data_IF_387166832693
#
_entry.id   IF_387166832693
#
_cell.length_a   1.000
_cell.length_b   1.000
_cell.length_c   1.000
_cell.angle_alpha   90.00
_cell.angle_beta   90.00
_cell.angle_gamma   90.00
#
_symmetry.space_group_name_H-M   'P 1'
#
loop_
_entity.id
_entity.type
_entity.pdbx_description
1 polymer ?
#
# COMPACT_ATOMS: atom_id res chain seq x y z
N UNK A 1 -15.06 25.95 0.84
CA UNK A 1 -15.43 25.90 -0.67
C UNK A 1 -16.51 24.77 -0.19
N UNK A 2 -16.31 23.86 0.48
CA UNK A 2 -17.33 22.54 0.81
C UNK A 2 -16.84 21.49 -0.74
N UNK A 3 -16.01 21.83 -1.50
CA UNK A 3 -15.99 20.63 -2.53
C UNK A 3 -14.90 19.41 -1.74
N UNK A 4 -15.58 18.32 -1.82
CA UNK A 4 -14.67 17.06 -1.09
C UNK A 4 -13.85 16.52 -2.60
N UNK A 5 -12.76 15.66 -2.22
CA UNK A 5 -12.54 15.20 -3.36
C UNK A 5 -11.57 13.84 -2.41
N UNK A 6 -12.05 12.64 -3.45
CA UNK A 6 -12.02 11.27 -2.94
C UNK A 6 -10.75 10.57 -3.68
N UNK A 7 -10.67 9.28 -3.15
CA UNK A 7 -9.48 8.58 -3.79
C UNK A 7 -8.63 8.62 -3.46
N UNK A 8 -7.47 8.07 -2.66
CA UNK A 8 -6.00 7.83 -2.10
C UNK A 8 -5.07 8.33 -3.20
N UNK A 9 -5.01 8.26 -4.24
CA UNK A 9 -4.33 8.45 -5.12
C UNK A 9 -4.45 9.87 -5.67
N UNK A 10 -6.15 9.95 -6.29
CA UNK A 10 -6.08 11.59 -6.37
C UNK A 10 -6.24 12.27 -5.60
N UNK A 11 -6.11 12.21 -4.23
CA UNK A 11 -5.96 12.93 -3.19
C UNK A 11 -4.72 13.56 -2.57
N UNK A 12 -3.72 12.53 -3.20
CA UNK A 12 -2.02 12.67 -2.93
C UNK A 12 -1.71 13.94 -4.39
N UNK A 13 -2.26 13.45 -5.62
CA UNK A 13 -1.86 14.29 -6.75
C UNK A 13 -2.44 16.18 -6.26
N UNK A 14 -3.78 15.71 -5.80
CA UNK A 14 -3.96 17.39 -5.91
C UNK A 14 -3.72 18.33 -4.55
N UNK A 15 -3.05 17.89 -3.19
CA UNK A 15 -2.24 18.03 -2.37
C UNK A 15 -0.78 18.57 -2.93
N UNK A 16 -0.28 17.97 -3.29
CA UNK A 16 0.80 18.27 -4.26
C UNK A 16 0.84 19.41 -5.68
N UNK A 17 0.20 19.21 -6.13
CA UNK A 17 -0.76 20.29 -6.94
C UNK A 17 -0.99 21.49 -6.02
N UNK A 18 -2.17 21.73 -5.23
CA UNK A 18 -1.90 22.41 -4.17
C UNK A 18 -0.33 23.25 -3.69
N UNK A 19 0.47 22.23 -3.26
CA UNK A 19 1.66 22.63 -3.02
C UNK A 19 2.07 23.72 -4.04
N UNK A 20 2.57 22.89 -5.20
CA UNK A 20 3.52 24.00 -6.07
C UNK A 20 2.77 24.91 -6.62
N UNK A 21 1.78 25.02 -6.62
CA UNK A 21 0.66 26.32 -6.24
C UNK A 21 0.88 27.14 -5.78
N UNK A 22 1.38 26.91 -4.30
CA UNK A 22 1.78 27.86 -3.33
C UNK A 22 3.11 27.90 -3.06
N UNK A 23 4.07 27.66 -3.72
CA UNK A 23 5.16 27.90 -3.80
C UNK A 23 6.45 27.16 -3.29
N UNK A 24 5.88 25.50 -3.53
CA UNK A 24 6.68 24.54 -2.58
C UNK A 24 8.22 24.54 -3.29
N UNK A 25 9.13 24.06 -2.56
CA UNK A 25 10.49 23.84 -3.22
C UNK A 25 10.35 22.63 -3.31
N UNK A 26 9.97 21.79 -2.79
CA UNK A 26 10.24 20.62 -2.85
C UNK A 26 9.88 19.80 -4.62
N UNK A 27 10.24 18.85 -4.80
CA UNK A 27 9.97 18.33 -5.87
C UNK A 27 8.82 17.52 -6.17
N UNK A 28 8.07 18.09 -7.61
CA UNK A 28 6.55 17.90 -7.79
C UNK A 28 6.74 15.80 -7.53
N UNK A 29 5.03 15.27 -7.03
CA UNK A 29 5.33 13.63 -6.95
C UNK A 29 5.15 13.07 -8.10
N UNK A 30 4.88 13.73 -9.42
CA UNK A 30 4.91 13.59 -10.69
C UNK A 30 5.67 14.26 -11.60
N UNK A 31 6.22 13.72 -12.43
CA UNK A 31 7.24 13.82 -13.66
C UNK A 31 7.17 14.83 -14.30
N UNK A 32 7.83 15.99 -14.50
CA UNK A 32 7.39 17.09 -15.55
C UNK A 32 6.96 16.70 -17.42
N UNK A 33 7.52 15.37 -17.71
CA UNK A 33 7.06 14.39 -18.63
C UNK A 33 6.02 13.59 -18.86
N UNK A 34 4.94 13.87 -19.80
CA UNK A 34 3.49 13.86 -19.59
C UNK A 34 3.71 12.27 -20.13
N UNK A 35 4.73 11.60 -20.69
CA UNK A 35 4.81 10.40 -21.06
C UNK A 35 5.05 9.41 -19.45
N UNK A 36 6.30 10.16 -18.59
CA UNK A 36 6.08 9.36 -17.43
C UNK A 36 5.23 9.57 -16.34
N UNK A 37 4.75 10.76 -16.67
CA UNK A 37 3.42 11.29 -15.92
C UNK A 37 2.28 9.75 -15.87
N UNK A 38 1.93 9.72 -17.11
CA UNK A 38 1.08 8.82 -17.03
C UNK A 38 1.70 7.09 -16.94
N UNK A 39 2.98 7.17 -16.65
CA UNK A 39 3.48 5.42 -16.56
C UNK A 39 3.21 5.84 -15.37
N UNK A 40 4.11 6.70 -14.00
CA UNK A 40 3.74 7.17 -12.61
C UNK A 40 2.53 6.71 -12.11
N UNK A 41 1.36 7.30 -12.95
CA UNK A 41 -0.10 6.86 -12.70
C UNK A 41 -0.45 5.43 -13.00
N UNK A 42 -0.01 4.86 -13.75
CA UNK A 42 -0.63 3.38 -14.18
C UNK A 42 0.26 2.34 -12.95
N UNK A 43 1.52 2.53 -12.86
CA UNK A 43 2.39 2.08 -11.78
C UNK A 43 1.94 2.20 -10.11
N UNK A 44 1.67 3.17 -9.87
CA UNK A 44 0.52 3.56 -8.60
C UNK A 44 -0.69 3.00 -8.37
N UNK A 45 -1.49 2.67 -9.46
CA UNK A 45 -2.76 2.05 -9.58
C UNK A 45 -2.43 0.47 -8.94
N UNK A 46 -1.36 -0.17 -10.35
CA UNK A 46 -0.89 -1.58 -10.48
C UNK A 46 -0.29 -1.65 -8.72
N UNK A 47 0.59 -0.81 -8.03
CA UNK A 47 1.05 -1.03 -6.87
C UNK A 47 -0.24 -0.91 -6.07
N UNK A 48 -1.62 -0.69 -6.36
CA UNK A 48 -2.54 -0.46 -5.32
C UNK A 48 -3.21 -1.92 -5.39
N UNK A 49 -3.38 -2.76 -6.81
CA UNK A 49 -4.18 -3.67 -6.97
C UNK A 49 -3.26 -5.01 -6.54
N UNK A 50 -2.45 -4.63 -6.94
CA UNK A 50 -1.34 -6.02 -6.28
C UNK A 50 -0.57 -6.31 -5.06
N UNK A 51 -0.28 -5.01 -4.31
CA UNK A 51 0.31 -4.88 -2.56
C UNK A 51 -0.95 -4.15 -1.76
N UNK A 52 -1.52 -3.47 -2.06
CA UNK A 52 -2.40 -3.16 -1.36
C UNK A 52 -4.21 -4.40 -0.71
N UNK A 53 -4.36 -4.32 -2.11
CA UNK A 53 -5.34 -5.24 -2.10
C UNK A 53 -5.21 -6.32 -1.59
N UNK A 54 -4.21 -7.05 -1.88
CA UNK A 54 -4.04 -8.64 -1.56
C UNK A 54 -3.09 -8.19 -0.34
N UNK A 55 -2.64 -7.30 0.25
CA UNK A 55 -2.63 -6.87 2.13
C UNK A 55 -4.09 -7.42 2.75
N UNK A 56 -4.96 -7.30 2.79
CA UNK A 56 -6.55 -7.12 3.17
C UNK A 56 -6.69 -8.73 2.44
N UNK A 57 -6.69 -9.29 1.96
CA UNK A 57 -6.83 -10.69 1.59
C UNK A 57 -5.85 -11.55 2.61
N UNK A 58 -4.93 -11.28 2.16
CA UNK A 58 -3.90 -12.20 3.34
C UNK A 58 -4.27 -11.84 4.63
N UNK A 59 -4.91 -10.82 5.10
CA UNK A 59 -5.34 -10.25 6.34
C UNK A 59 -6.77 -11.05 6.94
N UNK A 60 -7.56 -11.00 6.11
CA UNK A 60 -9.05 -11.34 6.38
C UNK A 60 -9.10 -12.32 5.53
N UNK A 61 -8.83 -12.99 4.95
CA UNK A 61 -9.25 -14.18 4.30
C UNK A 61 -9.71 -15.42 5.13
N UNK A 62 -10.08 -16.35 5.53
CA UNK A 62 -10.18 -17.41 6.60
C UNK A 62 -9.41 -18.98 6.00
N UNK A 63 -9.64 -19.13 4.34
CA UNK A 63 -9.09 -20.24 3.97
C UNK A 63 -7.23 -20.19 3.63
N UNK A 64 -6.88 -20.85 4.08
CA UNK A 64 -5.37 -21.01 3.42
C UNK A 64 -4.96 -20.90 2.41
N UNK A 65 -5.17 -21.37 1.51
CA UNK A 65 -5.16 -21.43 0.25
C UNK A 65 -4.94 -20.19 -0.20
N UNK A 66 -6.27 -19.69 -0.02
CA UNK A 66 -6.81 -18.34 -0.64
C UNK A 66 -5.36 -16.96 -0.25
N UNK A 67 -5.22 -17.33 1.69
CA UNK A 67 -4.36 -16.29 1.43
C UNK A 67 -3.19 -16.84 1.21
N UNK A 68 -2.29 -18.00 0.89
CA UNK A 68 -1.02 -18.03 0.15
C UNK A 68 -0.75 -17.62 -1.23
N UNK A 69 -1.86 -17.63 -2.09
CA UNK A 69 -2.11 -17.10 -3.46
C UNK A 69 -1.96 -15.48 -3.42
N UNK A 70 -2.65 -15.12 -2.36
CA UNK A 70 -2.73 -13.99 -1.88
C UNK A 70 -1.56 -13.02 -1.86
N UNK A 71 -1.40 -13.70 -0.81
CA UNK A 71 0.31 -13.36 -0.51
C UNK A 71 1.44 -13.30 -1.59
N UNK A 72 1.61 -14.86 -2.62
CA UNK A 72 2.39 -15.03 -3.68
C UNK A 72 2.23 -13.96 -4.87
N UNK A 73 1.01 -13.37 -4.66
CA UNK A 73 0.69 -11.99 -5.41
C UNK A 73 1.30 -10.70 -5.14
N UNK A 74 1.07 -10.68 -3.89
CA UNK A 74 2.00 -9.27 -3.09
C UNK A 74 3.03 -10.00 -3.41
N UNK A 75 4.01 -10.72 -3.46
CA UNK A 75 5.48 -10.81 -3.10
C UNK A 75 5.58 -10.29 -4.85
N UNK A 76 4.97 -10.91 -5.88
CA UNK A 76 5.27 -10.77 -7.09
C UNK A 76 5.00 -8.91 -7.30
N UNK A 77 3.73 -8.61 -7.21
CA UNK A 77 3.70 -6.75 -7.10
C UNK A 77 5.24 -6.04 -6.27
N UNK A 78 5.67 -6.42 -5.27
CA UNK A 78 6.61 -6.06 -4.54
C UNK A 78 8.23 -6.58 -5.83
N UNK A 79 8.23 -7.83 -6.71
CA UNK A 79 9.13 -7.82 -7.32
C UNK A 79 9.27 -7.04 -8.75
N UNK A 80 7.90 -6.78 -8.42
CA UNK A 80 7.63 -5.66 -9.92
C UNK A 80 8.22 -4.61 -9.84
N UNK A 81 7.53 -3.88 -8.72
CA UNK A 81 7.76 -1.95 -8.14
C UNK A 81 9.92 -2.34 -7.89
N UNK A 82 10.46 -3.05 -7.24
CA UNK A 82 11.53 -3.78 -7.03
C UNK A 82 12.60 -3.46 -8.41
N UNK A 83 12.40 -4.66 -9.10
CA UNK A 83 12.28 -4.20 -10.39
C UNK A 83 12.85 -3.03 -11.28
N UNK A 84 11.83 -2.38 -10.92
CA UNK A 84 11.22 -1.05 -11.74
C UNK A 84 12.00 0.37 -11.32
N UNK A 85 12.74 -0.09 -9.55
CA UNK A 85 13.23 1.15 -9.27
C UNK A 85 14.52 1.84 -9.86
N UNK A 86 14.55 3.18 -10.12
CA UNK A 86 15.28 3.83 -11.31
C UNK A 86 16.68 4.64 -10.49
N UNK A 87 16.65 4.49 -9.06
CA UNK A 87 17.72 5.09 -8.21
C UNK A 87 17.19 5.02 -6.49
N UNK A 88 16.86 5.39 -5.83
CA UNK A 88 16.77 5.45 -4.38
C UNK A 88 15.53 5.14 -3.84
N UNK A 89 14.85 5.77 -4.95
CA UNK A 89 13.47 5.91 -5.53
C UNK A 89 12.49 5.14 -6.58
N UNK A 90 11.27 5.08 -6.73
CA UNK A 90 11.26 4.00 -8.02
C UNK A 90 11.23 5.20 -9.14
N UNK A 91 10.93 6.75 -9.21
CA UNK A 91 11.25 7.57 -10.27
C UNK A 91 13.06 7.92 -10.08
N UNK A 92 13.49 7.58 -9.38
CA UNK A 92 15.21 8.15 -9.56
C UNK A 92 16.11 8.52 -7.86
N UNK A 93 16.14 9.83 -7.78
CA UNK A 93 16.42 10.59 -6.65
C UNK A 93 15.66 11.14 -5.74
N UNK A 94 14.51 10.97 -6.17
CA UNK A 94 13.46 12.12 -5.39
C UNK A 94 12.12 11.31 -5.17
N UNK A 95 11.60 11.28 -3.93
CA UNK A 95 10.03 10.45 -4.20
C UNK A 95 9.28 10.89 -4.72
N UNK A 96 8.72 10.08 -5.24
CA UNK A 96 7.18 10.05 -6.33
C UNK A 96 5.87 9.43 -5.96
N UNK A 97 5.18 9.82 -6.59
CA UNK A 97 3.33 9.33 -6.40
C UNK A 97 3.72 7.80 -6.14
N UNK A 98 4.13 7.07 -6.73
CA UNK A 98 4.51 5.79 -7.04
C UNK A 98 4.84 4.77 -5.08
N UNK A 99 5.76 5.79 -4.86
CA UNK A 99 6.66 5.85 -2.97
C UNK A 99 5.66 5.97 -2.77
N UNK A 100 4.91 6.87 -2.43
CA UNK A 100 3.68 7.32 -1.95
C UNK A 100 2.57 6.64 -1.37
N UNK A 101 2.41 5.71 -2.69
CA UNK A 101 1.35 4.61 -2.90
C UNK A 101 1.98 3.38 -2.27
N UNK A 102 3.12 3.02 -2.51
CA UNK A 102 3.88 1.55 -2.10
C UNK A 102 3.78 1.68 -0.08
N UNK A 103 4.87 3.05 0.26
CA UNK A 103 5.25 3.47 1.12
C UNK A 103 3.93 2.41 2.64
N UNK A 104 2.90 3.37 2.91
CA UNK A 104 2.40 3.10 3.55
C UNK A 104 1.71 1.31 4.13
N UNK A 105 2.25 0.23 2.99
CA UNK A 105 1.78 -0.92 3.16
C UNK A 105 2.38 -1.46 3.24
N UNK A 106 3.39 -1.34 2.59
CA UNK A 106 5.35 -1.85 2.36
C UNK A 106 5.63 -1.69 4.02
N UNK A 107 5.43 -1.29 4.64
CA UNK A 107 5.87 -0.43 6.29
C UNK A 107 4.64 -1.33 6.92
N UNK A 108 3.44 -1.47 6.89
CA UNK A 108 2.61 -2.74 7.24
C UNK A 108 2.80 -4.21 7.37
N UNK A 109 3.85 -4.72 6.41
CA UNK A 109 3.39 -5.83 6.35
C UNK A 109 3.98 -7.11 7.23
N UNK A 110 5.05 -6.81 8.10
CA UNK A 110 5.07 -7.48 9.09
C UNK A 110 3.89 -7.36 10.45
N UNK A 111 2.58 -6.55 10.15
CA UNK A 111 1.17 -7.17 10.66
C UNK A 111 1.02 -8.38 10.21
N UNK A 112 1.20 -8.70 8.86
CA UNK A 112 0.97 -10.20 8.12
C UNK A 112 1.69 -11.27 8.61
N UNK A 113 2.71 -11.06 8.87
CA UNK A 113 3.74 -12.41 9.56
C UNK A 113 3.10 -12.62 11.13
N UNK A 114 2.96 -11.63 11.80
CA UNK A 114 2.63 -11.49 12.71
C UNK A 114 1.05 -12.44 13.61
N UNK A 115 0.32 -12.22 12.14
CA UNK A 115 -0.85 -12.72 12.24
C UNK A 115 -1.16 -13.83 11.53
N UNK A 116 -0.56 -14.33 10.91
CA UNK A 116 -0.52 -15.68 9.60
C UNK A 116 1.03 -16.27 9.77
N UNK A 117 1.62 -15.94 10.17
CA UNK A 117 3.06 -16.90 10.67
C UNK A 117 4.20 -16.18 9.73
N UNK A 118 5.28 -17.47 10.23
CA UNK A 118 6.62 -16.48 9.99
C UNK A 118 6.60 -17.27 8.15
N UNK A 119 5.72 -18.07 7.70
CA UNK A 119 5.86 -18.37 5.72
C UNK A 119 5.16 -17.01 5.34
N UNK A 120 4.35 -15.91 5.99
CA UNK A 120 3.80 -14.99 5.20
C UNK A 120 4.80 -14.06 5.59
N UNK A 121 6.60 -13.85 5.93
CA UNK A 121 7.20 -13.38 5.96
C UNK A 121 7.71 -12.27 4.54
N UNK A 122 7.83 -10.93 4.45
CA UNK A 122 8.77 -10.66 2.95
C UNK A 122 10.14 -11.22 3.20
N UNK A 123 10.50 -11.97 2.39
CA UNK A 123 12.08 -12.03 2.18
C UNK A 123 12.74 -11.09 2.58
N UNK A 124 14.03 -10.91 3.08
CA UNK A 124 15.24 -10.20 3.36
C UNK A 124 16.29 -9.90 2.49
N UNK A 125 16.63 -10.99 1.90
CA UNK A 125 17.34 -11.39 0.53
C UNK A 125 17.25 -12.04 -0.35
N UNK A 126 18.27 -12.03 -1.49
CA UNK A 126 17.72 -13.40 -2.29
C UNK A 126 17.12 -12.60 -3.56
N UNK A 127 17.40 -13.28 -4.59
CA UNK A 127 16.50 -13.18 -5.98
C UNK A 127 17.65 -12.26 -6.54
N UNK A 128 19.24 -12.14 -6.34
CA UNK A 128 20.29 -11.16 -6.81
C UNK A 128 20.30 -10.10 -6.47
N UNK A 129 19.87 -9.77 -5.02
CA UNK A 129 19.57 -8.45 -4.58
C UNK A 129 18.39 -8.29 -4.41
N UNK A 130 17.27 -8.30 -5.29
CA UNK A 130 15.97 -7.68 -5.23
C UNK A 130 15.61 -7.32 -3.85
N UNK A 131 15.57 -8.07 -2.79
CA UNK A 131 15.02 -8.18 -1.60
C UNK A 131 15.91 -7.14 -0.96
N UNK A 132 17.33 -7.59 -1.06
CA UNK A 132 17.94 -6.37 -0.13
C UNK A 132 17.97 -4.96 -0.71
N UNK A 133 17.78 -4.65 -2.17
CA UNK A 133 16.87 -3.39 -3.12
C UNK A 133 15.81 -2.92 -2.40
N UNK A 134 14.84 -3.80 -2.41
CA UNK A 134 13.63 -3.29 -1.19
C UNK A 134 13.38 -3.15 -0.20
N UNK A 135 14.32 -3.65 0.79
CA UNK A 135 14.75 -3.31 2.11
C UNK A 135 15.73 -2.02 2.07
N UNK A 136 16.59 -1.77 1.17
CA UNK A 136 16.70 -0.48 1.49
C UNK A 136 16.26 0.67 1.19
N UNK A 137 15.03 0.71 -0.01
CA UNK A 137 13.81 1.32 -0.47
C UNK A 137 12.98 1.96 0.92
N UNK A 138 12.52 0.66 1.37
CA UNK A 138 11.28 0.74 2.82
C UNK A 138 12.66 1.61 4.08
N UNK A 139 13.85 1.17 4.34
CA UNK A 139 14.60 1.75 5.42
C UNK A 139 14.59 3.26 5.20
N UNK A 140 15.09 4.03 3.74
CA UNK A 140 15.10 4.97 3.04
C UNK A 140 14.43 5.66 3.23
N UNK A 141 12.96 5.18 2.70
CA UNK A 141 11.55 6.16 2.91
C UNK A 141 11.20 6.19 3.93
N UNK A 142 11.18 5.18 4.91
CA UNK A 142 10.82 5.35 6.20
C UNK A 142 11.37 6.10 7.14
N UNK A 143 12.89 6.44 6.87
CA UNK A 143 13.79 7.46 7.76
C UNK A 143 13.60 9.08 7.23
N UNK A 144 12.64 9.49 6.12
CA UNK A 144 12.93 10.96 5.59
C UNK A 144 12.28 11.66 6.82
N UNK A 145 12.56 12.60 6.82
CA UNK A 145 12.13 13.72 8.26
C UNK A 145 10.85 13.71 7.72
N UNK A 146 10.09 13.74 6.80
CA UNK A 146 8.43 14.09 6.15
C UNK A 146 7.53 12.77 6.33
N UNK A 147 8.11 11.72 6.51
CA UNK A 147 7.68 10.31 6.41
C UNK A 147 7.95 9.95 8.11
N UNK A 148 8.52 9.95 8.60
CA UNK A 148 8.83 9.09 9.93
C UNK A 148 7.90 9.60 10.89
N UNK A 149 7.60 10.65 10.94
CA UNK A 149 6.62 11.28 11.91
C UNK A 149 5.11 10.63 11.90
N UNK A 150 5.31 10.36 10.49
CA UNK A 150 3.78 9.82 10.28
C UNK A 150 3.78 8.23 10.33
N UNK A 151 4.46 7.62 10.38
CA UNK A 151 4.66 6.26 10.99
C UNK A 151 4.23 5.66 11.95
N UNK A 152 3.08 4.74 12.26
CA UNK A 152 2.32 4.51 13.40
C UNK A 152 3.25 3.84 14.26
N UNK A 153 2.95 3.62 15.54
CA UNK A 153 3.73 2.69 16.11
C UNK A 153 3.38 1.47 15.81
N UNK A 154 4.35 0.22 16.03
CA UNK A 154 4.28 -0.71 15.53
C UNK A 154 3.11 -1.65 16.69
N UNK A 155 3.16 -1.76 17.67
CA UNK A 155 2.27 -2.45 18.61
C UNK A 155 1.05 -1.84 18.57
N UNK A 156 0.78 -0.23 18.72
CA UNK A 156 -0.56 -0.19 18.56
C UNK A 156 -1.16 -0.26 17.23
N UNK A 157 -0.36 -0.26 16.14
CA UNK A 157 -1.09 -0.57 14.83
C UNK A 157 -1.37 -2.16 14.71
N UNK A 158 -0.48 -3.20 15.41
CA UNK A 158 -1.18 -4.57 15.60
C UNK A 158 -2.55 -4.76 16.19
N UNK A 159 -2.59 -3.81 17.67
CA UNK A 159 -3.64 -3.80 18.32
C UNK A 159 -4.54 -3.40 17.40
N UNK A 160 -4.99 -2.24 16.30
CA UNK A 160 -5.59 -1.66 15.63
C UNK A 160 -6.22 -2.59 14.66
N UNK A 161 -4.96 -3.30 14.19
CA UNK A 161 -5.50 -4.38 12.67
C UNK A 161 -6.20 -5.57 13.29
N UNK A 162 -5.99 -5.95 14.34
CA UNK A 162 -6.11 -7.27 15.02
C UNK A 162 -7.74 -7.85 14.67
N UNK A 163 -8.58 -6.64 15.00
CA UNK A 163 -9.72 -7.08 14.25
C UNK A 163 -10.02 -7.36 12.91
N UNK A 164 -9.23 -7.13 12.33
CA UNK A 164 -9.14 -7.77 10.66
C UNK A 164 -8.58 -9.14 10.58
N UNK A 165 -7.92 -9.39 11.48
CA UNK A 165 -6.90 -10.51 11.52
C UNK A 165 -8.11 -12.11 12.45
N UNK A 166 -8.80 -11.43 12.83
CA UNK A 166 -10.04 -12.15 13.23
C UNK A 166 -11.07 -12.14 13.06
N UNK A 167 -11.24 -11.78 12.03
CA UNK A 167 -12.57 -11.94 11.30
C UNK A 167 -13.42 -10.94 12.13
N UNK A 168 -13.39 -9.67 12.58
CA UNK A 168 -13.92 -9.13 13.61
C UNK A 168 -14.62 -7.55 13.19
N UNK A 169 -13.47 -7.13 11.85
CA UNK A 169 -13.72 -6.15 11.85
C UNK A 169 -14.92 -5.88 10.45
N UNK A 170 -15.60 -4.90 11.16
CA UNK A 170 -17.01 -4.10 10.14
C UNK A 170 -16.95 -3.14 9.68
N UNK A 171 -15.94 -3.10 8.47
CA UNK A 171 -15.82 -1.71 7.28
C UNK A 171 -16.16 -2.30 6.31
N UNK A 172 -16.49 -1.43 5.55
CA UNK A 172 -17.00 -2.16 3.87
C UNK A 172 -15.69 -2.59 3.73
N UNK A 173 -14.16 -2.54 3.36
CA UNK A 173 -13.48 -2.72 2.61
C UNK A 173 -13.20 -4.10 3.50
N UNK A 174 -13.05 -4.57 5.19
CA UNK A 174 -13.58 -5.58 5.62
C UNK A 174 -14.48 -6.98 5.26
N UNK A 175 -15.39 -6.17 4.93
CA UNK A 175 -17.08 -6.99 4.07
C UNK A 175 -16.69 -7.72 2.85
N UNK A 176 -16.20 -6.75 1.91
CA UNK A 176 -16.11 -6.82 1.02
C UNK A 176 -14.90 -8.18 0.72
N UNK A 177 -13.77 -8.40 1.45
CA UNK A 177 -13.17 -8.77 1.44
C UNK A 177 -13.64 -10.25 1.68
N UNK A 178 -14.09 -10.32 2.84
CA UNK A 178 -14.72 -11.68 3.44
C UNK A 178 -16.01 -12.18 2.45
N UNK A 179 -16.67 -10.99 1.58
CA UNK A 179 -17.19 -11.66 0.53
C UNK A 179 -16.02 -12.14 -1.02
N UNK A 180 -15.16 -12.24 -0.47
CA UNK A 180 -14.11 -12.67 -1.76
C UNK A 180 -13.85 -11.66 -2.95
N UNK A 181 -14.38 -10.14 -2.58
CA UNK A 181 -13.76 -9.19 -3.90
C UNK A 181 -12.88 -8.91 -2.96
N UNK A 182 -12.35 -7.55 -3.90
CA UNK A 182 -11.06 -6.50 -3.66
C UNK A 182 -11.37 -5.62 -3.30
N UNK A 183 -10.55 -5.49 -2.11
CA UNK A 183 -10.29 -4.13 -1.02
C UNK A 183 -11.16 -2.61 -1.54
N UNK A 184 -11.04 -2.66 -3.06
CA UNK A 184 -11.49 -1.61 -3.94
C UNK A 184 -12.86 -1.46 -4.40
N UNK A 185 -13.08 -3.10 -4.42
CA UNK A 185 -14.97 -3.51 -5.06
C UNK A 185 -15.87 -3.54 -4.07
N UNK A 186 -15.50 -2.45 -2.83
CA UNK A 186 -17.16 -2.78 -2.03
C UNK A 186 -17.73 -2.08 -2.84
N UNK A 187 -19.31 -2.82 -2.41
CA UNK A 187 -20.41 -2.18 -2.93
C UNK A 187 -21.39 -1.45 -1.56
N UNK A 188 -21.81 -0.82 -2.01
CA UNK A 188 -22.40 0.43 -0.65
C UNK A 188 -23.75 -0.53 0.37
N UNK A 189 -24.61 -1.25 -0.85
CA UNK A 189 -25.36 -1.91 -0.01
C UNK A 189 -25.25 -2.90 0.64
N UNK A 190 -24.14 -3.99 -0.11
CA UNK A 190 -23.96 -5.07 0.22
C UNK A 190 -22.64 -4.90 1.60
N UNK A 191 -21.85 -4.08 1.66
CA UNK A 191 -20.84 -3.90 2.18
C UNK A 191 -21.02 -3.56 2.75
N UNK A 192 -22.43 -2.62 3.40
CA UNK A 192 -22.08 -1.91 4.74
C UNK A 192 -21.70 -1.97 5.97
N UNK A 193 -20.95 -1.08 6.54
CA UNK A 193 -20.67 -1.42 7.83
C UNK A 193 -21.38 -2.35 9.57
N UNK A 194 -22.56 -1.60 9.02
CA UNK A 194 -23.66 -2.07 9.95
C UNK A 194 -24.63 -3.13 9.64
N UNK A 195 -24.21 -4.11 8.64
CA UNK A 195 -25.03 -4.96 8.37
C UNK A 195 -24.73 -5.92 9.09
N UNK A 196 -25.26 -6.73 9.89
CA UNK A 196 -24.42 -7.99 10.52
C UNK A 196 -23.69 -9.10 9.73
N UNK A 197 -22.67 -9.55 9.57
CA UNK A 197 -22.20 -10.59 8.80
C UNK A 197 -23.19 -12.21 9.44
N UNK A 198 -23.63 -12.49 8.38
CA UNK A 198 -23.99 -14.14 9.04
C UNK A 198 -23.33 -15.45 9.27
#
# INVERSE_FOLDING_TARGET
SGRAVSESLVVIQFVDELAQMRGSRAAPLLPHDPFERARARVVADRVNRQVTSRYYQVLVRTDAQERREAFAGLLDGLREFTGELRGDFWGGDSIGLVDCALLPYAWRLYAIEHYRGPEFAVPAAGEGGLWEKYGAWLARMSALPSVAPTLPDKERYLQHVKKYAEGKARSKVGNAVRRGASAHDYDDKLDDADVPTK
#
